data_IF_463254630825
#
_entry.id   IF_463254630825
#
_cell.length_a   1.000
_cell.length_b   1.000
_cell.length_c   1.000
_cell.angle_alpha   90.00
_cell.angle_beta   90.00
_cell.angle_gamma   90.00
#
_symmetry.space_group_name_H-M   'P 1'
#
loop_
_entity.id
_entity.type
_entity.pdbx_description
1 polymer ?
#
# COMPACT_ATOMS: atom_id res chain seq x y z
N UNK A 1 -8.98 3.51 0.22
CA UNK A 1 -8.23 4.98 -0.72
C UNK A 1 -9.65 5.67 -0.40
N UNK A 2 -9.81 7.09 0.05
CA UNK A 2 -11.34 7.15 -0.66
C UNK A 2 -12.06 7.59 -1.64
N UNK A 3 -13.16 8.01 -2.07
CA UNK A 3 -13.55 7.95 -3.32
C UNK A 3 -12.75 8.89 -4.10
N UNK A 4 -12.11 9.96 -3.85
CA UNK A 4 -11.27 11.08 -4.75
C UNK A 4 -9.67 10.08 -4.71
N UNK A 5 -9.56 9.16 -3.94
CA UNK A 5 -8.40 8.17 -3.89
C UNK A 5 -7.39 9.00 -2.67
N UNK A 6 -7.69 9.41 -1.92
CA UNK A 6 -6.99 9.93 -0.86
C UNK A 6 -6.35 8.86 -0.10
N UNK A 7 -5.33 9.15 0.12
CA UNK A 7 -4.90 7.94 1.21
C UNK A 7 -4.20 8.47 2.40
N UNK A 8 -3.60 9.89 2.48
CA UNK A 8 -3.24 10.58 3.22
C UNK A 8 -3.49 11.47 3.89
N UNK A 9 -2.72 12.24 5.26
CA UNK A 9 -2.54 13.66 5.09
C UNK A 9 -1.56 13.82 6.39
N UNK A 10 -0.63 14.70 5.90
CA UNK A 10 0.53 14.80 7.25
C UNK A 10 1.45 13.48 7.52
N UNK A 11 1.53 13.16 6.22
CA UNK A 11 2.30 11.43 7.11
C UNK A 11 0.93 10.71 7.65
N UNK A 12 0.16 10.78 7.64
CA UNK A 12 -0.55 9.43 8.38
C UNK A 12 -1.80 9.26 7.36
N UNK A 13 -2.43 8.03 7.92
CA UNK A 13 -3.29 7.30 7.07
C UNK A 13 -4.80 8.18 7.55
N UNK A 14 -5.83 8.36 6.64
CA UNK A 14 -7.07 9.10 6.87
C UNK A 14 -7.93 8.39 7.91
N UNK A 15 -7.79 7.30 7.56
CA UNK A 15 -8.81 6.00 8.08
C UNK A 15 -7.83 4.98 8.78
N UNK A 16 -8.73 5.17 10.19
CA UNK A 16 -8.35 3.43 10.67
C UNK A 16 -9.35 2.32 10.85
N UNK A 17 -9.29 1.76 9.75
CA UNK A 17 -9.92 0.72 9.88
C UNK A 17 -8.93 -0.71 10.47
N UNK A 18 -9.79 -1.43 11.72
CA UNK A 18 -8.74 -2.63 11.88
C UNK A 18 -8.92 -3.93 11.03
N UNK A 19 -10.36 -3.93 10.37
CA UNK A 19 -10.48 -4.89 9.50
C UNK A 19 -9.41 -4.95 8.26
N UNK A 20 -9.46 -3.48 7.87
CA UNK A 20 -8.07 -3.19 6.83
C UNK A 20 -6.64 -3.44 7.34
N UNK A 21 -6.65 -3.30 8.46
CA UNK A 21 -5.17 -3.80 9.00
C UNK A 21 -4.84 -5.28 9.21
N UNK A 22 -6.21 -5.75 9.43
CA UNK A 22 -5.91 -7.15 9.66
C UNK A 22 -5.54 -8.11 8.11
N UNK A 23 -6.58 -7.39 7.33
CA UNK A 23 -6.23 -8.10 6.33
C UNK A 23 -4.67 -7.62 5.75
N UNK A 24 -4.54 -6.78 5.63
CA UNK A 24 -3.27 -6.25 5.15
C UNK A 24 -2.20 -7.10 5.86
N UNK A 25 -2.09 -7.16 7.03
CA UNK A 25 -1.16 -8.18 7.83
C UNK A 25 -1.18 -9.57 6.92
N UNK A 26 -2.55 -10.26 6.74
CA UNK A 26 -2.75 -11.38 6.17
C UNK A 26 -1.96 -11.77 5.30
N UNK A 27 -2.14 -10.83 4.07
CA UNK A 27 -1.69 -10.21 2.64
C UNK A 27 0.08 -10.33 2.40
N UNK A 28 0.65 -9.49 3.57
CA UNK A 28 2.08 -9.33 3.63
C UNK A 28 3.07 -10.20 4.56
N UNK A 29 2.17 -11.09 5.71
CA UNK A 29 2.81 -11.54 6.16
C UNK A 29 3.67 -13.03 5.87
N UNK A 30 4.94 -13.22 5.69
CA UNK A 30 6.29 -14.03 4.73
C UNK A 30 6.23 -13.41 3.68
N UNK A 31 6.45 -12.31 2.97
CA UNK A 31 6.20 -11.76 1.74
C UNK A 31 7.28 -10.37 2.42
N UNK A 32 7.74 -9.92 1.05
CA UNK A 32 8.24 -8.74 0.68
C UNK A 32 7.40 -7.30 0.62
N UNK A 33 7.73 -6.21 1.26
CA UNK A 33 7.38 -5.11 1.26
C UNK A 33 7.95 -3.99 0.85
N UNK A 34 7.84 -3.36 0.26
CA UNK A 34 8.83 -2.13 -0.12
C UNK A 34 7.68 -0.89 -0.01
N UNK A 35 8.95 0.32 0.54
CA UNK A 35 7.80 1.62 1.20
C UNK A 35 8.79 2.55 0.75
N UNK A 36 8.51 4.07 0.66
CA UNK A 36 9.23 4.91 1.12
C UNK A 36 9.61 5.08 2.01
N UNK A 37 10.82 5.92 2.50
CA UNK A 37 11.00 6.20 3.81
C UNK A 37 10.03 6.92 4.83
N UNK A 38 9.19 8.03 4.33
CA UNK A 38 8.15 8.54 5.01
C UNK A 38 7.24 7.28 5.65
N UNK A 39 7.16 6.30 4.63
CA UNK A 39 6.01 5.38 5.24
C UNK A 39 6.67 4.50 6.31
N UNK A 40 8.01 3.99 6.15
CA UNK A 40 8.15 3.45 6.94
C UNK A 40 8.81 4.45 8.20
N UNK A 41 9.11 5.42 8.15
CA UNK A 41 9.20 6.49 9.41
C UNK A 41 7.51 7.12 10.35
N UNK A 42 6.32 6.97 9.64
CA UNK A 42 5.29 6.55 9.79
C UNK A 42 5.03 5.25 10.81
N UNK A 43 5.45 4.04 11.18
CA UNK A 43 5.54 3.13 11.04
C UNK A 43 5.86 3.22 13.07
N UNK A 44 4.64 2.77 14.03
CA UNK A 44 4.81 3.16 15.18
C UNK A 44 6.11 2.19 15.41
N UNK A 45 6.47 1.14 15.30
CA UNK A 45 6.90 0.03 16.01
C UNK A 45 8.34 -0.15 15.42
N UNK A 46 8.30 0.24 14.04
CA UNK A 46 9.38 0.59 12.69
C UNK A 46 9.17 -0.79 11.90
N UNK A 47 10.05 -1.74 11.72
CA UNK A 47 9.65 -2.63 10.71
C UNK A 47 8.77 -3.67 10.90
N UNK A 48 8.24 -4.18 10.05
CA UNK A 48 7.24 -4.83 10.01
C UNK A 48 7.20 -6.26 10.50
N UNK A 49 7.19 -7.40 11.95
CA UNK A 49 7.87 -8.64 11.52
C UNK A 49 7.43 -9.05 11.04
N UNK A 50 7.80 -10.22 10.71
CA UNK A 50 7.54 -11.61 10.08
C UNK A 50 7.13 -11.32 8.02
N UNK A 51 8.11 -10.63 7.70
CA UNK A 51 8.11 -9.71 6.72
C UNK A 51 9.56 -9.00 6.37
N UNK A 52 10.19 -9.53 5.18
CA UNK A 52 11.02 -9.03 4.11
C UNK A 52 10.67 -7.36 3.80
N UNK A 53 11.31 -6.55 5.37
CA UNK A 53 10.71 -4.69 5.31
C UNK A 53 11.85 -4.35 4.29
N UNK A 54 11.61 -3.58 2.78
CA UNK A 54 12.60 -2.66 1.74
C UNK A 54 11.85 -0.91 1.88
N UNK A 55 13.34 -0.37 2.33
CA UNK A 55 12.99 0.97 2.34
C UNK A 55 13.61 1.83 0.94
N UNK A 56 12.70 2.43 0.22
CA UNK A 56 13.30 3.41 -0.89
C UNK A 56 14.33 4.60 -0.63
N UNK A 57 14.98 4.77 -0.54
CA UNK A 57 15.69 6.29 0.22
C UNK A 57 16.80 6.22 -0.56
N UNK A 58 17.29 7.66 -1.58
CA UNK A 58 17.92 8.29 -2.11
C UNK A 58 19.15 8.84 -0.99
N UNK A 59 19.14 8.98 0.30
CA UNK A 59 19.96 9.26 1.01
C UNK A 59 20.77 7.43 1.62
N UNK A 60 22.05 7.40 1.90
CA UNK A 60 22.70 6.41 2.55
C UNK A 60 22.27 6.25 4.29
N UNK A 61 21.18 6.03 4.03
CA UNK A 61 20.44 5.71 5.51
C UNK A 61 20.15 4.57 6.09
N UNK A 62 20.43 4.03 7.09
CA UNK A 62 20.06 2.99 7.69
C UNK A 62 18.68 2.74 8.46
N UNK A 63 17.65 2.00 8.27
CA UNK A 63 16.66 1.63 8.92
C UNK A 63 16.65 0.26 9.61
N UNK A 64 16.26 0.11 11.07
CA UNK A 64 16.49 -0.85 11.75
C UNK A 64 15.33 -1.66 11.33
N UNK A 65 16.01 -3.17 11.21
CA UNK A 65 14.88 -4.17 10.62
C UNK A 65 14.66 -4.11 9.20
N UNK A 66 15.36 -3.10 8.61
CA UNK A 66 14.95 -3.13 6.47
C UNK A 66 16.31 -2.96 5.80
N UNK A 67 16.18 -3.09 4.63
CA UNK A 67 17.37 -3.07 4.01
C UNK A 67 16.31 -2.02 2.80
N UNK A 68 17.83 -1.17 2.42
CA UNK A 68 17.51 0.34 1.74
C UNK A 68 17.98 0.13 0.17
N UNK A 69 17.47 0.45 -0.73
CA UNK A 69 17.68 0.54 -2.03
C UNK A 69 17.63 1.90 -2.75
N UNK A 70 18.08 2.37 -3.30
CA UNK A 70 17.96 3.82 -3.97
C UNK A 70 16.98 4.14 -4.95
N UNK A 71 16.46 2.81 -5.51
CA UNK A 71 15.38 2.53 -6.48
C UNK A 71 14.62 1.88 -6.51
N UNK A 72 12.87 2.35 -6.58
CA UNK A 72 12.19 0.93 -6.86
C UNK A 72 13.01 -0.19 -8.00
N UNK A 73 13.76 -0.06 -9.05
CA UNK A 73 14.58 -1.23 -9.72
C UNK A 73 15.51 -1.84 -9.65
N UNK A 74 16.07 -1.08 -8.32
CA UNK A 74 16.99 -1.85 -7.47
C UNK A 74 16.21 -3.21 -6.31
N UNK A 75 15.55 -2.24 -5.64
CA UNK A 75 14.75 -3.30 -5.57
C UNK A 75 14.06 -4.72 -5.75
N UNK A 76 13.37 -4.22 -6.61
CA UNK A 76 12.75 -5.16 -7.53
C UNK A 76 13.96 -6.24 -8.23
N UNK A 77 14.82 -5.84 -8.62
CA UNK A 77 15.97 -6.81 -8.52
C UNK A 77 16.34 -7.85 -7.44
N UNK A 78 16.42 -7.38 -6.49
CA UNK A 78 17.02 -8.03 -5.39
C UNK A 78 15.59 -9.02 -4.75
N UNK A 79 14.59 -9.12 -5.77
CA UNK A 79 13.77 -10.17 -5.19
C UNK A 79 14.00 -11.39 -5.99
N UNK A 80 13.39 -12.42 -6.27
CA UNK A 80 13.18 -13.56 -6.66
C UNK A 80 11.87 -13.28 -7.70
N UNK A 81 12.38 -14.14 -9.20
CA UNK A 81 11.24 -13.72 -10.43
C UNK A 81 9.99 -14.10 -10.05
N UNK A 82 9.09 -15.42 -9.07
CA UNK A 82 8.35 -16.14 -8.46
C UNK A 82 7.95 -15.42 -7.21
N UNK A 83 8.51 -14.52 -6.44
CA UNK A 83 8.24 -14.08 -4.72
C UNK A 83 7.50 -13.18 -5.63
N UNK A 84 6.16 -13.27 -4.22
CA UNK A 84 5.17 -11.97 -4.05
C UNK A 84 5.70 -11.04 -3.40
N UNK A 85 5.97 -9.56 -3.93
CA UNK A 85 6.06 -8.25 -3.10
C UNK A 85 4.84 -7.30 -3.09
N UNK A 86 4.61 -6.84 -1.98
CA UNK A 86 3.71 -5.52 -2.03
C UNK A 86 4.32 -4.12 -1.80
N UNK A 87 4.00 -3.78 -2.27
CA UNK A 87 4.28 -1.95 -2.46
C UNK A 87 3.00 -1.32 -1.41
N UNK A 88 3.83 -0.44 -0.61
CA UNK A 88 3.05 -0.22 0.33
C UNK A 88 3.02 1.46 0.73
N UNK A 89 3.28 1.88 0.01
CA UNK A 89 3.41 2.97 -0.05
C UNK A 89 4.57 4.30 0.38
N UNK A 90 4.61 4.97 -0.14
CA UNK A 90 3.13 6.37 -0.29
C UNK A 90 3.12 6.37 -1.33
N UNK A 91 2.30 7.61 -1.76
CA UNK A 91 1.56 8.09 -2.87
C UNK A 91 2.88 7.76 -3.79
N UNK A 92 4.09 8.75 -4.14
CA UNK A 92 4.98 8.53 -4.97
C UNK A 92 5.83 7.17 -5.28
N UNK A 93 5.39 6.05 -4.70
CA UNK A 93 5.63 4.81 -4.23
C UNK A 93 4.75 4.15 -5.09
N UNK A 94 3.96 3.97 -4.67
CA UNK A 94 2.51 3.55 -5.94
C UNK A 94 2.65 4.33 -6.98
N UNK A 95 2.74 5.22 -7.29
CA UNK A 95 3.04 5.84 -9.10
C UNK A 95 4.09 5.00 -9.22
N UNK A 96 5.11 4.93 -9.09
CA UNK A 96 6.31 4.74 -9.67
C UNK A 96 5.96 3.10 -10.13
N UNK A 97 5.92 2.71 -8.64
CA UNK A 97 5.07 0.50 -9.22
C UNK A 97 4.09 0.69 -9.62
N UNK A 98 3.14 1.41 -10.69
CA UNK A 98 1.91 0.95 -10.76
C UNK A 98 2.38 0.40 -12.53
N UNK A 99 3.41 0.74 -13.00
CA UNK A 99 3.47 -0.12 -14.33
C UNK A 99 3.76 -1.21 -14.24
N UNK A 100 4.23 -1.41 -12.87
CA UNK A 100 5.43 -2.78 -12.66
C UNK A 100 3.87 -4.03 -12.27
N UNK A 101 2.84 -3.47 -11.47
CA UNK A 101 1.99 -4.19 -10.59
C UNK A 101 1.55 -5.37 -11.59
N UNK A 102 1.44 -6.19 -11.00
CA UNK A 102 0.20 -7.46 -11.59
C UNK A 102 -0.85 -7.08 -11.29
N UNK A 103 -1.00 -7.08 -10.02
CA UNK A 103 -2.19 -7.12 -9.17
C UNK A 103 -2.67 -5.47 -8.25
N UNK A 104 -4.03 -5.10 -8.25
CA UNK A 104 -4.18 -4.07 -6.97
C UNK A 104 -5.33 -4.72 -5.93
N UNK A 105 -4.70 -4.64 -4.89
CA UNK A 105 -5.35 -4.71 -3.18
C UNK A 105 -5.45 -3.17 -2.86
N UNK A 106 -6.74 -3.36 -2.81
CA UNK A 106 -7.42 -1.83 -2.72
C UNK A 106 -8.27 -1.83 -1.40
N UNK A 107 -8.24 -1.27 -0.61
CA UNK A 107 -9.46 -0.83 0.29
C UNK A 107 -10.23 0.35 0.10
N UNK A 108 -11.23 0.61 -0.22
CA UNK A 108 -11.91 1.52 -0.89
C UNK A 108 -12.86 2.45 0.02
N UNK A 109 -12.75 3.33 0.99
CA UNK A 109 -13.60 4.19 1.85
C UNK A 109 -14.48 4.73 1.03
N UNK A 110 -16.19 4.55 1.77
CA UNK A 110 -17.77 5.61 1.10
C UNK A 110 -17.10 6.19 1.52
N UNK A 111 -16.07 7.64 1.31
CA UNK A 111 -16.14 8.96 1.81
C UNK A 111 -14.92 10.06 0.98
N UNK A 112 -15.48 11.00 1.46
CA UNK A 112 -14.59 12.30 0.55
C UNK A 112 -14.17 12.93 1.67
N UNK A 113 -12.70 13.21 1.97
CA UNK A 113 -12.24 13.54 3.23
C UNK A 113 -11.77 15.20 2.73
N UNK A 114 -12.21 15.88 3.64
CA UNK A 114 -12.25 17.64 3.85
C UNK A 114 -10.27 17.81 3.82
N UNK A 115 -9.52 16.94 3.96
CA UNK A 115 -8.48 17.67 3.75
C UNK A 115 -7.43 16.11 3.55
N UNK A 116 -6.70 16.39 2.58
CA UNK A 116 -5.07 15.27 2.11
C UNK A 116 -4.86 15.49 1.19
N UNK A 117 -3.46 15.45 1.51
CA UNK A 117 -2.27 15.83 0.37
C UNK A 117 -1.48 14.54 -0.44
N UNK A 118 -2.07 13.63 -0.09
CA UNK A 118 -1.67 12.41 -0.32
C UNK A 118 -2.71 11.35 -1.26
N UNK A 119 -2.32 10.51 -2.45
CA UNK A 119 -3.18 10.57 -3.21
C UNK A 119 -2.83 9.18 -4.12
N UNK A 120 -3.73 7.86 -4.10
CA UNK A 120 -3.11 6.53 -4.88
C UNK A 120 -3.62 7.19 -6.40
N UNK A 121 -2.43 6.53 -7.63
CA UNK A 121 -2.09 7.31 -8.61
C UNK A 121 -3.19 6.99 -9.13
N UNK A 122 -4.10 7.56 -10.57
CA UNK A 122 -4.93 7.17 -11.26
C UNK A 122 -4.68 6.42 -11.88
N UNK A 123 -5.64 5.56 -12.22
CA UNK A 123 -5.31 4.17 -13.11
C UNK A 123 -6.80 3.79 -13.58
N UNK A 124 -6.50 3.53 -15.11
CA UNK A 124 -7.23 3.24 -16.06
C UNK A 124 -8.30 1.83 -15.75
N UNK A 125 -9.41 2.10 -15.14
CA UNK A 125 -10.10 0.37 -14.69
C UNK A 125 -10.29 -0.15 -16.38
N UNK A 126 -10.12 0.13 -17.27
CA UNK A 126 -10.01 -1.01 -18.34
C UNK A 126 -8.69 -1.86 -18.68
N UNK A 127 -7.98 -1.30 -18.27
CA UNK A 127 -6.71 -2.12 -17.92
C UNK A 127 -6.83 -2.74 -16.90
N UNK A 128 -7.88 -3.20 -16.02
CA UNK A 128 -8.10 -4.29 -14.71
C UNK A 128 -9.09 -4.84 -14.84
N UNK A 129 -8.96 -6.05 -14.86
CA UNK A 129 -9.97 -7.00 -14.24
C UNK A 129 -10.41 -6.98 -13.01
N UNK A 130 -11.57 -6.17 -12.27
CA UNK A 130 -12.15 -6.94 -10.81
C UNK A 130 -11.74 -8.60 -10.69
N UNK A 131 -11.24 -8.88 -9.90
CA UNK A 131 -11.24 -10.49 -9.45
C UNK A 131 -12.25 -11.08 -8.15
N UNK A 132 -12.21 -10.00 -7.04
CA UNK A 132 -12.56 -9.58 -5.64
C UNK A 132 -13.19 -8.98 -5.60
N UNK A 133 -14.44 -8.67 -4.44
CA UNK A 133 -14.80 -7.81 -4.15
C UNK A 133 -15.99 -8.27 -2.71
N UNK A 134 -15.62 -7.56 -1.75
CA UNK A 134 -16.38 -7.67 -0.28
C UNK A 134 -16.61 -6.03 0.39
N UNK A 135 -17.99 -5.97 0.30
CA UNK A 135 -18.66 -4.61 1.09
C UNK A 135 -19.11 -5.05 2.66
N UNK A 136 -18.55 -3.58 3.34
CA UNK A 136 -18.84 -3.94 4.40
C UNK A 136 -19.34 -2.31 5.24
N UNK A 137 -20.33 -2.49 5.72
CA UNK A 137 -21.24 -1.60 6.40
C UNK A 137 -20.41 -0.65 7.60
N UNK A 138 -20.63 0.42 8.17
CA UNK A 138 -20.51 0.50 9.26
C UNK A 138 -20.75 -0.24 10.27
N UNK A 139 -19.73 -0.18 11.64
CA UNK A 139 -19.56 -0.74 12.41
C UNK A 139 -19.21 0.36 14.03
N UNK A 140 -19.20 -0.57 14.83
CA UNK A 140 -18.50 -0.27 16.17
C UNK A 140 -17.32 0.72 16.25
N UNK A 141 -16.36 -0.09 14.96
CA UNK A 141 -14.90 0.08 15.11
C UNK A 141 -14.98 0.94 13.78
N UNK A 142 -15.53 0.64 12.44
CA UNK A 142 -15.68 1.19 11.52
C UNK A 142 -16.53 2.81 10.98
N UNK A 143 -15.88 3.84 11.20
CA UNK A 143 -17.40 4.72 11.11
C UNK A 143 -17.53 5.43 9.48
N UNK A 144 -16.85 4.37 8.94
CA UNK A 144 -17.46 4.96 7.64
C UNK A 144 -17.67 3.44 6.74
N UNK A 145 -19.03 2.97 6.00
CA UNK A 145 -18.50 2.12 4.62
C UNK A 145 -17.37 1.83 3.83
N UNK A 146 -17.08 0.74 3.54
CA UNK A 146 -15.73 0.11 2.91
C UNK A 146 -16.11 -0.84 1.92
N UNK A 147 -15.13 -1.07 1.24
CA UNK A 147 -14.93 -2.60 0.40
C UNK A 147 -13.42 -2.73 0.47
N UNK A 148 -13.48 -4.39 -0.01
CA UNK A 148 -12.48 -4.94 -0.25
C UNK A 148 -12.08 -4.80 -1.49
N UNK A 149 -11.47 -4.74 -2.82
CA UNK A 149 -11.29 -4.98 -4.05
C UNK A 149 -10.12 -5.42 -4.75
N UNK A 150 -9.87 -6.31 -5.52
CA UNK A 150 -8.96 -6.48 -5.87
C UNK A 150 -9.20 -6.41 -7.45
N UNK A 151 -8.05 -6.08 -8.18
CA UNK A 151 -8.29 -5.94 -9.72
C UNK A 151 -6.66 -6.50 -9.77
N UNK A 152 -6.68 -7.19 -11.34
CA UNK A 152 -6.01 -8.16 -11.84
C UNK A 152 -5.50 -7.44 -12.87
N UNK A 153 -4.55 -6.88 -13.39
CA UNK A 153 -4.01 -6.52 -14.89
C UNK A 153 -4.28 -7.38 -16.41
N UNK A 154 -5.00 -6.73 -16.97
CA UNK A 154 -5.65 -7.41 -18.24
C UNK A 154 -4.40 -7.39 -19.49
N UNK A 155 -4.07 -8.32 -19.89
CA UNK A 155 -2.92 -8.77 -20.67
C UNK A 155 -3.53 -8.55 -22.01
#
# INVERSE_FOLDING_TARGET
>A
MAQNGAIGYQNKLLYWLPNDLKRFKQLTTGHTIIMGRLTFESLPKGALPNRRNVVLSRNAQTFPGAETFSSLDQALASCASDEEVYIIGGSQVYAQALSYADRLCLTEVHDTPAQADAFFPTFDKNDWTETFAEEHETDEKHAFPYRFVDYVRQK
#
